data_IF_850521521739
#
_entry.id   IF_850521521739
#
_cell.length_a   1.000
_cell.length_b   1.000
_cell.length_c   1.000
_cell.angle_alpha   90.00
_cell.angle_beta   90.00
_cell.angle_gamma   90.00
#
_symmetry.space_group_name_H-M   'P 1'
#
loop_
_entity.id
_entity.type
_entity.pdbx_description
1 polymer ?
#
# COMPACT_ATOMS: atom_id res chain seq x y z
N UNK A 1 6.35 -0.45 -12.18
CA UNK A 1 5.55 0.06 -11.11
C UNK A 1 5.59 -0.79 -9.76
N UNK A 2 5.38 0.82 -8.61
CA UNK A 2 5.21 0.27 -7.24
C UNK A 2 4.04 -0.02 -6.53
N UNK A 3 3.79 -0.95 -6.30
CA UNK A 3 2.76 -0.81 -5.00
C UNK A 3 2.88 -0.28 -4.30
N UNK A 4 1.80 1.02 -3.23
CA UNK A 4 2.42 1.90 -2.04
C UNK A 4 1.01 1.31 -0.82
N UNK A 5 1.88 0.49 -0.16
CA UNK A 5 1.50 0.28 1.26
C UNK A 5 1.01 1.29 2.00
N UNK A 6 0.09 1.28 2.85
CA UNK A 6 -0.47 2.53 4.00
C UNK A 6 0.70 3.24 4.57
N UNK A 7 1.46 2.06 5.12
CA UNK A 7 2.73 2.24 5.94
C UNK A 7 3.57 3.46 5.70
N UNK A 8 3.89 3.60 4.33
CA UNK A 8 4.79 4.12 3.56
C UNK A 8 4.34 5.76 3.59
N UNK A 9 2.91 5.63 3.16
CA UNK A 9 1.95 7.02 2.67
C UNK A 9 2.14 7.56 4.35
N UNK A 10 1.15 6.97 5.29
CA UNK A 10 1.65 7.54 6.63
C UNK A 10 2.43 7.73 7.21
N UNK A 11 3.75 7.43 6.69
CA UNK A 11 5.52 8.08 7.45
C UNK A 11 5.42 9.20 6.55
N UNK A 12 5.22 9.24 5.33
CA UNK A 12 4.99 10.51 5.08
C UNK A 12 4.67 11.54 5.32
N UNK A 13 2.91 11.36 5.56
CA UNK A 13 1.87 12.20 6.11
C UNK A 13 2.67 13.07 7.42
N UNK A 14 3.13 11.89 8.55
CA UNK A 14 3.07 12.47 9.71
C UNK A 14 4.47 13.01 9.84
N UNK A 15 5.13 12.93 8.52
CA UNK A 15 6.57 13.31 8.87
C UNK A 15 7.30 12.57 9.53
N UNK A 16 7.69 11.33 9.57
CA UNK A 16 8.49 10.03 10.76
C UNK A 16 9.90 10.35 9.61
N UNK A 17 10.77 10.03 10.91
CA UNK A 17 12.06 10.28 10.17
C UNK A 17 12.16 9.38 9.28
N UNK A 18 11.76 8.30 9.31
CA UNK A 18 11.94 7.24 8.29
C UNK A 18 10.79 7.39 7.55
N UNK A 19 10.74 7.86 6.15
CA UNK A 19 9.84 8.00 5.20
C UNK A 19 10.48 7.81 3.85
N UNK A 20 10.09 7.83 2.98
CA UNK A 20 10.25 7.65 1.38
C UNK A 20 11.34 9.12 0.68
N UNK A 21 12.36 8.85 0.29
CA UNK A 21 12.89 10.16 -0.35
C UNK A 21 11.92 10.82 -1.36
N UNK A 22 12.05 11.96 -1.52
CA UNK A 22 11.00 12.72 -2.47
C UNK A 22 11.31 12.23 -3.93
N UNK A 23 12.33 11.76 -4.36
CA UNK A 23 12.24 10.78 -5.67
C UNK A 23 11.22 9.46 -5.64
N UNK A 24 11.26 8.85 -4.90
CA UNK A 24 10.36 8.00 -4.74
C UNK A 24 8.58 8.57 -4.96
N UNK A 25 8.19 9.46 -4.87
CA UNK A 25 7.01 10.23 -5.38
C UNK A 25 6.91 10.59 -6.93
N UNK A 26 8.28 9.94 -7.44
CA UNK A 26 8.47 10.39 -9.35
C UNK A 26 7.47 9.31 -9.88
N UNK A 27 7.43 7.97 -8.96
CA UNK A 27 7.86 6.72 -9.40
C UNK A 27 6.07 6.35 -9.80
N UNK A 28 5.77 5.56 -10.71
CA UNK A 28 4.16 4.59 -11.08
C UNK A 28 4.01 4.60 -9.87
N UNK A 29 3.32 4.75 -8.81
CA UNK A 29 2.60 4.16 -7.97
C UNK A 29 1.10 3.64 -8.53
N UNK A 30 0.79 2.19 -7.19
CA UNK A 30 -0.37 1.88 -7.36
C UNK A 30 -0.98 1.41 -5.73
N UNK A 31 -2.00 1.20 -5.64
CA UNK A 31 -2.40 0.79 -4.58
C UNK A 31 -3.92 -0.06 -4.68
N UNK A 32 -4.64 -0.31 -3.79
CA UNK A 32 -5.88 -0.54 -3.51
C UNK A 32 -6.25 0.48 -3.39
N UNK A 33 -7.96 0.80 -3.49
CA UNK A 33 -8.97 1.67 -3.08
C UNK A 33 -8.73 1.92 -1.85
N UNK A 34 -8.60 0.83 -1.05
CA UNK A 34 -8.61 0.76 -0.02
C UNK A 34 -7.51 1.72 1.29
N UNK A 35 -6.21 2.35 0.22
CA UNK A 35 -5.65 2.86 0.86
C UNK A 35 -6.22 4.17 1.14
N UNK A 36 -7.22 4.75 0.72
CA UNK A 36 -7.31 6.48 0.51
C UNK A 36 -8.35 5.97 2.04
N UNK A 37 -9.06 5.42 2.25
CA UNK A 37 -9.87 4.97 3.34
C UNK A 37 -8.92 4.85 4.72
N UNK A 38 -8.18 3.64 4.41
CA UNK A 38 -6.82 3.40 6.07
C UNK A 38 -6.32 4.42 6.45
N UNK A 39 -5.74 5.68 4.90
CA UNK A 39 -4.83 6.84 5.70
C UNK A 39 -6.26 8.14 6.55
N UNK A 40 -7.27 7.70 5.77
CA UNK A 40 -8.52 8.92 6.45
C UNK A 40 -8.88 8.26 8.22
N UNK A 41 -8.65 7.08 7.79
CA UNK A 41 -9.03 6.48 9.37
C UNK A 41 -7.95 6.85 10.27
N UNK A 42 -6.74 6.87 9.46
CA UNK A 42 -5.74 7.19 10.93
C UNK A 42 -5.56 8.26 11.06
N UNK A 43 -5.33 9.09 10.32
CA UNK A 43 -5.70 10.54 10.69
C UNK A 43 -6.75 11.39 11.48
N UNK A 44 -7.75 10.62 11.51
CA UNK A 44 -8.94 11.11 12.83
C UNK A 44 -8.85 10.59 13.63
N UNK A 45 -8.05 9.20 14.08
CA UNK A 45 -7.68 8.95 15.33
C UNK A 45 -6.68 9.51 15.62
N UNK A 46 -5.92 10.36 15.34
CA UNK A 46 -4.92 11.22 15.72
C UNK A 46 -5.16 12.64 15.38
N UNK A 47 -6.75 13.26 15.12
CA UNK A 47 -6.94 14.30 15.13
C UNK A 47 -6.14 15.28 14.00
N UNK A 48 -5.26 14.65 12.98
CA UNK A 48 -5.21 15.08 12.09
C UNK A 48 -5.55 14.99 10.64
N UNK A 49 -6.76 14.84 10.19
CA UNK A 49 -7.61 14.85 9.09
C UNK A 49 -7.92 16.04 8.41
N UNK A 50 -8.04 17.35 9.34
CA UNK A 50 -8.56 18.43 8.81
C UNK A 50 -6.90 19.17 7.92
N UNK A 51 -5.64 18.97 9.37
CA UNK A 51 -4.43 19.69 9.14
C UNK A 51 -3.62 19.19 7.83
N UNK A 52 -3.80 17.58 7.74
CA UNK A 52 -3.48 16.89 6.66
C UNK A 52 -4.49 16.91 5.45
N UNK A 53 -5.08 17.65 5.18
CA UNK A 53 -6.14 16.78 3.80
C UNK A 53 -5.26 16.98 2.61
N UNK A 54 -5.06 18.42 2.81
CA UNK A 54 -3.95 18.65 1.14
C UNK A 54 -2.99 18.12 0.71
N UNK A 55 -1.95 17.70 1.97
CA UNK A 55 -0.81 16.25 1.74
C UNK A 55 -1.42 15.30 1.88
N UNK A 56 -3.02 14.93 2.03
CA UNK A 56 -3.64 13.38 1.95
C UNK A 56 -3.86 13.75 0.30
N UNK A 57 -4.13 14.50 -0.06
CA UNK A 57 -4.72 14.67 -1.64
C UNK A 57 -3.78 14.71 -2.62
N UNK A 58 -2.73 15.42 -2.30
CA UNK A 58 -1.31 15.29 -3.22
C UNK A 58 -0.81 14.23 -3.44
N UNK A 59 -0.93 12.58 -2.49
CA UNK A 59 -0.57 11.46 -2.52
C UNK A 59 -1.54 11.21 -3.41
N UNK A 60 -2.90 11.25 -3.31
CA UNK A 60 -3.89 10.55 -3.77
C UNK A 60 -3.82 10.59 -5.00
N UNK A 61 -3.44 11.83 -5.46
CA UNK A 61 -3.34 12.38 -7.17
C UNK A 61 -2.00 11.69 -7.87
N UNK A 62 -1.39 11.24 -6.84
CA UNK A 62 0.28 10.49 -7.08
C UNK A 62 -0.35 9.28 -7.57
N UNK A 63 -1.14 8.24 -7.28
CA UNK A 63 -1.97 7.06 -6.93
C UNK A 63 -2.59 6.56 -7.64
N UNK A 64 -2.60 5.39 -8.90
CA UNK A 64 -3.56 4.82 -9.06
C UNK A 64 -4.03 3.76 -9.01
N UNK A 65 -5.16 4.23 -8.53
CA UNK A 65 -5.84 2.78 -7.49
C UNK A 65 -6.87 1.78 -8.28
N UNK A 66 -6.67 0.51 -7.68
CA UNK A 66 -7.12 -0.50 -7.99
C UNK A 66 -8.25 -0.94 -7.75
N UNK A 67 -9.44 -1.27 -8.39
CA UNK A 67 -10.88 -1.73 -7.37
C UNK A 67 -10.83 -2.47 -6.80
N UNK A 68 -11.42 -2.96 -5.87
CA UNK A 68 -11.90 -4.18 -5.60
C UNK A 68 -12.55 -5.06 -6.61
N UNK A 69 -12.20 -6.10 -6.87
CA UNK A 69 -12.88 -7.13 -7.38
C UNK A 69 -13.42 -8.26 -6.64
N UNK A 70 -13.87 -9.23 -7.48
CA UNK A 70 -14.62 -10.51 -7.17
C UNK A 70 -12.98 -11.75 -7.04
N UNK A 71 -12.47 -11.12 -7.93
CA UNK A 71 -11.40 -11.78 -8.60
C UNK A 71 -10.06 -11.69 -7.12
N UNK A 72 -9.51 -10.16 -6.46
CA UNK A 72 -9.14 -10.42 -5.88
C UNK A 72 -9.41 -10.84 -4.40
N UNK A 73 -10.80 -10.37 -4.05
CA UNK A 73 -11.62 -10.89 -2.91
C UNK A 73 -11.29 -12.66 -2.38
N UNK A 74 -11.27 -13.05 -3.97
CA UNK A 74 -11.79 -14.98 -3.63
C UNK A 74 -9.89 -15.50 -3.72
N UNK A 75 -9.33 -14.38 -3.60
CA UNK A 75 -8.09 -14.58 -3.46
C UNK A 75 -7.57 -14.83 -1.73
N UNK A 76 -8.17 -13.91 -1.44
CA UNK A 76 -8.39 -13.98 0.33
C UNK A 76 -8.70 -15.35 1.07
N UNK A 77 -9.84 -15.30 0.56
CA UNK A 77 -10.30 -16.56 0.96
C UNK A 77 -9.73 -17.87 0.34
N UNK A 78 -8.87 -17.71 -0.40
CA UNK A 78 -7.82 -19.24 -0.87
C UNK A 78 -6.71 -18.97 0.36
N UNK A 79 -6.26 -17.85 0.91
CA UNK A 79 -5.51 -17.91 1.98
C UNK A 79 -4.26 -17.48 1.65
N UNK A 80 -3.19 -17.07 2.45
CA UNK A 80 -1.89 -16.93 2.44
C UNK A 80 -0.85 -17.97 2.99
N UNK A 81 0.39 -18.02 2.92
CA UNK A 81 1.77 -18.88 3.53
C UNK A 81 1.75 -18.73 5.14
N UNK A 82 1.39 -17.51 5.68
CA UNK A 82 1.01 -17.02 7.04
C UNK A 82 -0.36 -16.50 7.27
N UNK A 83 -0.97 -16.43 8.95
CA UNK A 83 -2.02 -15.37 9.13
C UNK A 83 -1.62 -13.98 8.90
N UNK A 84 -2.81 -13.06 8.20
CA UNK A 84 -2.93 -12.09 7.71
C UNK A 84 -3.84 -11.48 8.20
N UNK A 85 -3.68 -9.94 8.67
CA UNK A 85 -4.50 -9.20 8.95
C UNK A 85 -5.72 -8.82 7.86
N UNK A 86 -6.82 -8.57 7.53
CA UNK A 86 -7.63 -8.05 6.66
C UNK A 86 -7.52 -7.20 5.76
N UNK A 87 -6.70 -6.40 6.08
CA UNK A 87 -6.27 -4.88 5.43
C UNK A 87 -5.28 -5.12 4.74
N UNK A 88 -4.15 -5.82 5.33
CA UNK A 88 -3.07 -6.96 4.58
C UNK A 88 -3.22 -7.52 3.63
N UNK A 89 -4.60 -8.09 3.87
CA UNK A 89 -5.03 -9.30 3.20
C UNK A 89 -5.61 -8.71 1.77
N UNK A 90 -6.37 -7.96 1.86
CA UNK A 90 -6.33 -6.59 0.40
C UNK A 90 -5.78 -6.50 -0.25
N UNK A 91 -4.50 -5.58 0.57
CA UNK A 91 -2.84 -5.28 -0.20
C UNK A 91 -2.45 -6.67 -0.82
N UNK A 92 -2.37 -7.88 -0.12
CA UNK A 92 -1.69 -8.48 -1.01
C UNK A 92 -2.32 -9.15 -2.16
N UNK A 93 -3.83 -9.59 -2.10
CA UNK A 93 -4.65 -9.66 -3.03
C UNK A 93 -4.55 -9.00 -4.48
N UNK A 94 -4.43 -7.80 -3.89
CA UNK A 94 -4.69 -6.41 -5.27
C UNK A 94 -3.46 -6.78 -5.77
N UNK A 95 -2.09 -6.71 -5.26
CA UNK A 95 -0.69 -6.74 -5.64
C UNK A 95 -0.58 -8.35 -6.53
N UNK A 96 -1.33 -9.55 -5.92
CA UNK A 96 -1.10 -10.65 -6.77
C UNK A 96 -1.90 -10.54 -7.70
N UNK A 97 -2.70 -10.04 -8.23
CA UNK A 97 -3.99 -9.73 -8.91
C UNK A 97 -2.95 -8.89 -10.29
N UNK A 98 -2.55 -7.45 -9.76
CA UNK A 98 -2.15 -6.89 -10.75
C UNK A 98 -0.57 -7.33 -11.47
N UNK A 99 0.29 -8.12 -10.57
CA UNK A 99 1.31 -8.82 -11.07
C UNK A 99 1.01 -10.21 -11.53
N UNK A 100 -0.37 -10.73 -12.33
CA UNK A 100 -0.57 -11.76 -13.20
C UNK A 100 -1.35 -10.93 -14.25
N UNK A 101 -1.59 -9.54 -14.42
CA UNK A 101 -2.21 -9.24 -15.38
C UNK A 101 -1.09 -7.91 -15.90
N UNK A 102 -0.47 -7.64 -15.42
CA UNK A 102 0.39 -6.23 -15.75
C UNK A 102 1.61 -6.35 -15.78
N UNK A 103 2.18 -5.42 -15.98
CA UNK A 103 3.46 -5.06 -15.33
C UNK A 103 4.35 -5.68 -14.29
N UNK A 104 5.71 -5.98 -13.95
CA UNK A 104 6.47 -6.67 -13.07
C UNK A 104 5.80 -5.27 -12.05
N UNK A 105 5.55 -5.61 -11.06
CA UNK A 105 5.10 -4.69 -9.59
C UNK A 105 6.07 -5.17 -8.31
N UNK A 106 6.81 -4.01 -8.10
CA UNK A 106 7.28 -4.35 -6.41
C UNK A 106 6.48 -3.60 -5.84
N UNK A 107 6.71 -4.06 -4.57
CA UNK A 107 5.86 -3.80 -2.96
C UNK A 107 6.67 -2.60 -2.53
N UNK A 108 6.36 -1.56 -1.55
CA UNK A 108 7.52 -0.51 -0.95
C UNK A 108 6.11 -0.42 0.66
N UNK A 109 6.85 -0.88 1.50
CA UNK A 109 6.21 -1.32 2.63
C UNK A 109 7.34 -0.93 3.85
N UNK A 110 6.99 -0.32 5.24
CA UNK A 110 7.74 0.06 6.08
C UNK A 110 7.16 -1.31 6.88
N UNK A 111 6.53 -2.45 7.27
CA UNK A 111 5.44 -3.11 7.46
C UNK A 111 6.46 -4.29 7.49
N UNK A 112 7.30 -4.74 8.57
CA UNK A 112 7.99 -6.14 7.98
C UNK A 112 7.39 -7.18 8.32
N UNK A 113 5.93 -7.54 9.10
CA UNK A 113 5.17 -8.67 8.48
C UNK A 113 5.03 -8.99 7.12
N UNK A 114 4.16 -7.67 6.54
CA UNK A 114 3.79 -7.66 5.27
C UNK A 114 5.14 -8.22 3.96
N UNK A 115 6.23 -7.14 4.46
CA UNK A 115 7.14 -7.41 3.76
C UNK A 115 7.47 -8.73 3.58
N UNK A 116 7.67 -9.60 4.97
CA UNK A 116 8.11 -11.12 4.79
C UNK A 116 7.03 -12.03 4.17
N UNK A 117 5.84 -12.19 4.54
CA UNK A 117 4.97 -12.25 3.87
C UNK A 117 4.83 -11.97 2.13
N UNK A 118 4.82 -11.03 2.06
CA UNK A 118 5.47 -10.47 0.31
C UNK A 118 6.25 -11.44 -0.30
N UNK A 119 7.84 -11.28 0.54
CA UNK A 119 8.74 -12.85 0.03
C UNK A 119 8.58 -13.50 -0.09
N UNK A 120 7.36 -14.45 0.99
CA UNK A 120 7.46 -15.94 0.92
C UNK A 120 6.33 -15.82 -0.48
N UNK A 121 5.52 -15.02 -1.15
CA UNK A 121 5.05 -15.25 -2.56
C UNK A 121 5.79 -14.66 -3.33
N UNK A 122 7.10 -14.84 -3.48
CA UNK A 122 8.24 -13.76 -4.60
C UNK A 122 6.99 -13.12 -5.18
N UNK A 123 7.33 -11.78 -4.14
CA UNK A 123 6.64 -10.46 -4.30
C UNK A 123 8.22 -9.71 -4.70
N UNK A 124 9.02 -8.96 -5.54
CA UNK A 124 9.78 -8.00 -5.52
C UNK A 124 9.50 -6.89 -3.95
N UNK A 125 10.34 -6.60 -3.67
CA UNK A 125 10.35 -5.08 -2.31
C UNK A 125 11.53 -4.40 -2.76
N UNK A 126 10.46 -3.13 -3.35
CA UNK A 126 11.33 -2.04 -3.14
C UNK A 126 11.84 -1.05 -1.95
N UNK A 127 12.95 -1.14 -2.03
CA UNK A 127 14.04 -0.35 -1.29
C UNK A 127 13.92 1.09 -0.73
N UNK A 128 13.33 1.14 0.10
CA UNK A 128 12.87 2.70 0.39
C UNK A 128 13.73 3.61 0.76
N UNK A 129 15.63 2.88 1.16
CA UNK A 129 16.41 3.24 1.89
C UNK A 129 17.53 3.61 1.24
#
# INVERSE_FOLDING_TARGET
>A
MIYLDTSVALAQLFGEQRRPSESFWQNSLLSSRRLAYEIRTRLRSRGRADSLSQATRRIGDRVTFVELSRVVLDRIVDGFPAPVRTLDAIHLATLLYLRETREPVALATYDEKLRETARQLGVPIFSLD
#
